data_IF_270122041537
#
_entry.id   IF_270122041537
#
_cell.length_a   1.000
_cell.length_b   1.000
_cell.length_c   1.000
_cell.angle_alpha   90.00
_cell.angle_beta   90.00
_cell.angle_gamma   90.00
#
_symmetry.space_group_name_H-M   'P 1'
#
loop_
_entity.id
_entity.type
_entity.pdbx_description
1 polymer ?
#
# COMPACT_ATOMS: atom_id res chain seq x y z
N UNK A 1 8.78 -39.36 19.15
CA UNK A 1 8.84 -37.85 19.96
C UNK A 1 7.65 -37.36 19.43
N UNK A 2 6.34 -38.02 18.70
CA UNK A 2 5.21 -37.03 18.57
C UNK A 2 4.06 -36.97 19.51
N UNK A 3 4.47 -37.54 20.61
CA UNK A 3 3.02 -37.43 21.82
C UNK A 3 3.00 -36.22 22.63
N UNK A 4 4.14 -35.38 22.18
CA UNK A 4 4.52 -34.37 23.48
C UNK A 4 3.41 -33.02 23.16
N UNK A 5 3.41 -33.16 21.59
CA UNK A 5 2.60 -31.91 21.28
C UNK A 5 1.08 -31.76 21.54
N UNK A 6 0.35 -32.50 21.07
CA UNK A 6 -1.04 -32.93 21.31
C UNK A 6 -1.14 -31.89 22.70
N UNK A 7 -0.81 -32.44 23.94
CA UNK A 7 -1.21 -32.43 25.10
C UNK A 7 -1.38 -30.17 25.69
N UNK A 8 -0.51 -29.77 25.02
CA UNK A 8 -0.08 -28.67 24.83
C UNK A 8 -1.23 -27.58 24.44
N UNK A 9 -1.24 -27.73 23.17
CA UNK A 9 -2.73 -27.65 22.70
C UNK A 9 -4.00 -27.34 23.72
N UNK A 10 -4.15 -28.54 24.47
CA UNK A 10 -5.55 -28.73 25.36
C UNK A 10 -5.65 -27.32 26.29
N UNK A 11 -4.17 -26.84 26.62
CA UNK A 11 -3.97 -26.10 27.69
C UNK A 11 -3.88 -24.49 27.49
N UNK A 12 -4.18 -24.75 26.21
CA UNK A 12 -3.99 -22.93 25.63
C UNK A 12 -5.80 -22.70 25.43
N UNK A 13 -5.58 -21.23 25.86
CA UNK A 13 -7.23 -20.13 25.68
C UNK A 13 -7.42 -20.07 24.36
N UNK A 14 -8.89 -19.56 24.01
CA UNK A 14 -9.36 -19.49 23.01
C UNK A 14 -8.44 -18.84 21.82
N UNK A 15 -7.77 -17.35 22.59
CA UNK A 15 -6.98 -16.42 22.01
C UNK A 15 -5.73 -17.03 21.40
N UNK A 16 -4.85 -17.62 22.41
CA UNK A 16 -3.46 -18.51 21.72
C UNK A 16 -3.62 -19.56 21.16
N UNK A 17 -4.75 -20.18 20.86
CA UNK A 17 -5.06 -21.42 19.55
C UNK A 17 -5.48 -20.66 18.60
N UNK A 18 -6.02 -19.72 18.54
CA UNK A 18 -6.27 -18.83 17.08
C UNK A 18 -4.59 -18.21 16.96
N UNK A 19 -4.10 -17.63 17.85
CA UNK A 19 -2.73 -17.22 17.39
C UNK A 19 -1.66 -18.01 16.52
N UNK A 20 -1.37 -19.36 17.62
CA UNK A 20 -0.70 -20.54 17.32
C UNK A 20 -1.71 -20.97 15.83
N UNK A 21 -2.61 -21.44 15.95
CA UNK A 21 -3.00 -21.68 14.47
C UNK A 21 -2.92 -21.03 13.35
N UNK A 22 -2.76 -19.43 13.42
CA UNK A 22 -2.80 -17.96 12.35
C UNK A 22 -1.03 -18.70 12.01
N UNK A 23 -0.75 -18.38 12.78
CA UNK A 23 1.20 -18.42 12.68
C UNK A 23 1.61 -20.22 11.72
N UNK A 24 1.06 -21.20 12.26
CA UNK A 24 1.31 -22.48 11.73
C UNK A 24 0.63 -22.37 10.11
N UNK A 25 -0.32 -21.83 10.02
CA UNK A 25 -0.83 -22.04 8.77
C UNK A 25 -0.44 -20.97 7.81
N UNK A 26 0.29 -19.70 8.14
CA UNK A 26 0.72 -18.86 7.20
C UNK A 26 2.22 -18.49 7.41
N UNK A 27 2.43 -18.92 8.41
CA UNK A 27 4.20 -18.94 8.88
C UNK A 27 4.84 -19.41 7.39
N UNK A 28 4.69 -20.73 7.05
CA UNK A 28 5.24 -21.36 6.32
C UNK A 28 5.31 -20.74 4.73
N UNK A 29 4.43 -19.42 4.59
CA UNK A 29 4.37 -18.60 3.44
C UNK A 29 5.11 -17.24 3.61
N UNK A 30 6.06 -17.36 4.81
CA UNK A 30 6.51 -15.87 5.20
C UNK A 30 7.63 -15.79 4.76
N UNK A 31 8.86 -15.08 3.63
CA UNK A 31 9.80 -15.41 3.87
C UNK A 31 10.58 -13.93 3.97
N UNK A 32 11.77 -14.23 4.54
CA UNK A 32 12.72 -12.98 4.70
C UNK A 32 13.26 -12.95 3.32
N UNK A 33 13.20 -11.69 2.67
CA UNK A 33 13.97 -10.87 1.64
C UNK A 33 14.75 -10.37 1.78
N UNK A 34 16.65 -10.28 1.34
CA UNK A 34 17.73 -9.85 1.23
C UNK A 34 17.55 -9.48 0.08
N UNK A 35 17.95 -8.02 -0.33
CA UNK A 35 18.37 -7.23 -1.81
C UNK A 35 19.59 -7.05 -1.86
N UNK A 36 20.45 -7.31 -2.40
CA UNK A 36 21.34 -6.82 -2.87
C UNK A 36 21.95 -5.88 -4.44
N UNK A 37 23.20 -4.83 -4.28
CA UNK A 37 23.40 -4.33 -5.24
C UNK A 37 23.83 -4.64 -6.89
N UNK A 38 23.44 -4.61 -8.06
CA UNK A 38 24.26 -6.13 -9.22
C UNK A 38 25.33 -4.51 -9.41
N UNK A 39 26.86 -4.54 -8.66
CA UNK A 39 27.74 -3.80 -9.20
C UNK A 39 28.92 -4.73 -9.83
N UNK A 40 29.51 -4.32 -10.51
CA UNK A 40 30.86 -5.46 -11.06
C UNK A 40 32.10 -4.77 -10.17
N UNK A 41 32.53 -5.76 -9.84
CA UNK A 41 33.73 -5.47 -8.76
C UNK A 41 33.51 -5.10 -7.33
N UNK A 42 32.80 -5.36 -6.50
CA UNK A 42 32.41 -5.36 -4.81
C UNK A 42 31.60 -6.47 -4.74
N UNK A 43 32.17 -7.36 -3.28
CA UNK A 43 31.46 -8.24 -2.47
C UNK A 43 30.24 -7.73 -2.58
N UNK A 44 28.85 -8.22 -2.98
CA UNK A 44 27.44 -7.59 -2.25
C UNK A 44 27.32 -7.62 -1.18
N UNK A 45 27.56 -6.31 -0.34
CA UNK A 45 26.48 -6.24 0.71
C UNK A 45 25.47 -6.00 0.71
N UNK A 46 24.88 -6.89 1.46
CA UNK A 46 23.06 -6.83 1.95
C UNK A 46 23.03 -5.36 2.38
N UNK A 47 22.09 -4.90 1.26
CA UNK A 47 21.64 -3.45 1.47
C UNK A 47 20.36 -3.26 1.91
N UNK A 48 19.36 -4.33 2.69
CA UNK A 48 18.11 -3.81 2.75
C UNK A 48 17.89 -5.66 3.08
N UNK A 49 16.88 -5.71 3.88
CA UNK A 49 16.33 -6.64 4.36
C UNK A 49 14.54 -6.49 4.90
N UNK A 50 13.74 -7.42 4.64
CA UNK A 50 12.55 -6.82 4.80
C UNK A 50 11.75 -8.80 4.47
N UNK A 51 10.28 -8.43 4.76
CA UNK A 51 9.59 -10.00 4.28
C UNK A 51 8.30 -9.67 3.20
N UNK A 52 8.65 -11.04 3.33
CA UNK A 52 7.49 -11.15 1.80
C UNK A 52 6.72 -12.24 2.31
N UNK A 53 5.63 -12.12 1.56
CA UNK A 53 4.23 -13.32 1.48
C UNK A 53 4.12 -13.69 0.25
N UNK A 54 4.24 -15.34 0.07
CA UNK A 54 3.78 -16.41 -1.01
C UNK A 54 2.73 -16.39 -1.14
N UNK A 55 1.94 -15.86 -2.52
CA UNK A 55 0.55 -15.63 -3.01
C UNK A 55 -0.29 -16.69 -3.84
N UNK A 56 0.90 -17.03 -4.55
CA UNK A 56 0.49 -18.58 -5.17
C UNK A 56 2.06 -19.51 -5.52
N UNK A 57 1.40 -20.20 -5.78
CA UNK A 57 2.25 -21.95 -5.86
C UNK A 57 3.36 -21.74 -6.58
N UNK A 58 3.08 -20.92 -7.65
CA UNK A 58 4.01 -20.68 -8.57
C UNK A 58 5.47 -19.41 -8.52
N UNK A 59 5.17 -19.07 -6.95
CA UNK A 59 6.54 -17.77 -6.55
C UNK A 59 6.17 -16.80 -6.34
N UNK A 60 4.94 -16.57 -6.44
CA UNK A 60 4.75 -14.92 -6.15
C UNK A 60 4.39 -14.50 -5.68
N UNK A 61 5.29 -13.60 -4.46
CA UNK A 61 5.50 -13.12 -3.51
C UNK A 61 5.04 -11.90 -3.78
N UNK A 62 4.31 -10.95 -2.60
CA UNK A 62 3.95 -9.77 -1.92
C UNK A 62 4.83 -9.47 -1.30
N UNK A 63 5.34 -7.78 -1.21
CA UNK A 63 6.32 -7.47 -0.78
C UNK A 63 6.13 -5.65 -0.33
N UNK A 64 6.82 -5.24 0.33
CA UNK A 64 6.66 -3.60 0.09
C UNK A 64 7.67 -3.32 -1.31
N UNK A 65 7.15 -1.79 -1.62
CA UNK A 65 8.16 -1.39 -2.58
C UNK A 65 9.15 -0.98 -2.01
N UNK A 66 9.29 -0.11 -1.12
CA UNK A 66 10.75 0.58 -0.19
C UNK A 66 11.83 -1.02 0.02
N UNK A 67 11.05 -1.86 0.22
CA UNK A 67 12.23 -3.39 0.66
C UNK A 67 12.91 -3.32 -0.74
N UNK A 68 12.60 -3.59 -2.06
CA UNK A 68 13.25 -3.99 -3.52
C UNK A 68 13.55 -3.50 -4.24
N UNK A 69 12.55 -2.13 -4.18
CA UNK A 69 12.82 -1.07 -5.09
C UNK A 69 14.84 -0.24 -5.62
N UNK A 70 15.03 -0.19 -6.22
CA UNK A 70 16.46 -0.58 -7.27
C UNK A 70 17.49 -1.70 -6.95
N UNK A 71 16.77 -2.79 -6.30
CA UNK A 71 17.13 -3.79 -6.05
C UNK A 71 17.89 -4.75 -7.34
N UNK A 72 19.22 -4.69 -7.63
CA UNK A 72 19.59 -5.60 -8.65
C UNK A 72 19.51 -6.75 -8.36
N UNK A 73 19.36 -7.51 -6.87
CA UNK A 73 19.34 -8.84 -6.91
C UNK A 73 18.49 -9.04 -5.47
N UNK A 74 17.18 -10.19 -5.68
CA UNK A 74 16.37 -10.15 -4.79
C UNK A 74 16.72 -11.68 -4.36
N UNK A 75 16.52 -11.73 -2.94
CA UNK A 75 16.96 -13.37 -2.94
C UNK A 75 15.26 -13.31 -1.35
N UNK A 76 14.98 -14.52 -1.95
CA UNK A 76 14.20 -15.06 -0.56
C UNK A 76 14.76 -16.20 0.11
N UNK A 77 14.62 -16.13 1.29
CA UNK A 77 14.81 -17.24 2.34
C UNK A 77 13.27 -17.73 2.82
N UNK A 78 13.41 -19.13 2.84
CA UNK A 78 12.09 -19.52 3.36
C UNK A 78 12.03 -20.38 4.65
N UNK A 79 11.20 -20.18 5.69
CA UNK A 79 10.91 -20.91 7.24
C UNK A 79 12.06 -21.98 7.25
N UNK A 80 11.32 -23.12 5.93
CA UNK A 80 12.62 -24.27 6.26
C UNK A 80 14.23 -24.36 5.44
N UNK A 81 14.55 -22.77 5.33
CA UNK A 81 15.98 -23.04 5.05
C UNK A 81 16.36 -22.47 3.78
N UNK A 82 15.23 -23.05 2.67
CA UNK A 82 15.44 -23.18 1.63
C UNK A 82 16.02 -21.18 1.09
N UNK A 83 16.84 -20.96 -0.01
CA UNK A 83 17.13 -19.34 -0.32
C UNK A 83 16.45 -20.33 -2.00
N UNK A 84 15.74 -19.41 -2.52
CA UNK A 84 15.44 -18.86 -3.75
C UNK A 84 15.51 -17.33 -4.10
N UNK A 85 16.69 -17.73 -5.73
CA UNK A 85 16.47 -16.18 -6.10
C UNK A 85 15.20 -15.48 -6.94
N UNK A 86 14.71 -14.33 -6.24
CA UNK A 86 13.63 -14.05 -6.99
C UNK A 86 13.77 -12.87 -8.23
N UNK A 87 13.22 -12.76 -9.09
CA UNK A 87 13.06 -11.46 -10.13
C UNK A 87 11.69 -10.56 -9.66
N UNK A 88 12.32 -9.58 -9.62
CA UNK A 88 11.70 -8.10 -9.53
C UNK A 88 10.49 -7.82 -10.52
N UNK A 89 8.89 -8.20 -10.28
CA UNK A 89 7.62 -8.20 -11.66
C UNK A 89 7.75 -6.56 -11.77
N UNK A 90 7.50 -5.79 -11.05
CA UNK A 90 7.54 -4.64 -10.56
C UNK A 90 6.75 -4.08 -8.79
N UNK A 91 7.17 -2.67 -8.85
CA UNK A 91 6.53 -2.36 -8.30
C UNK A 91 5.73 -1.12 -8.00
N UNK A 92 4.45 -0.42 -7.18
CA UNK A 92 4.51 0.50 -7.11
C UNK A 92 4.44 1.96 -5.53
N UNK A 93 5.18 2.64 -5.82
CA UNK A 93 6.05 3.88 -4.80
C UNK A 93 4.87 4.40 -4.34
N UNK A 94 3.74 4.36 -4.58
CA UNK A 94 2.42 5.55 -4.58
C UNK A 94 1.88 4.33 -3.05
N UNK A 95 1.56 3.45 -3.31
CA UNK A 95 1.09 2.38 -2.03
C UNK A 95 1.97 1.55 -1.72
N UNK A 96 3.62 1.48 -1.76
CA UNK A 96 4.00 0.86 -1.24
C UNK A 96 4.05 -0.71 -0.89
N UNK A 97 4.14 -1.04 -2.24
CA UNK A 97 3.47 -2.46 -2.61
C UNK A 97 4.78 -2.98 -4.12
N UNK A 98 4.86 -4.06 -3.63
CA UNK A 98 6.01 -4.79 -4.89
C UNK A 98 5.65 -5.99 -5.25
N UNK A 99 5.86 -6.95 -6.13
CA UNK A 99 5.83 -8.03 -6.68
C UNK A 99 7.05 -9.20 -6.96
N UNK A 100 7.29 -10.06 -6.49
CA UNK A 100 8.38 -10.76 -7.06
C UNK A 100 8.12 -12.00 -7.45
N UNK A 101 8.63 -12.36 -8.15
CA UNK A 101 8.37 -14.61 -8.33
C UNK A 101 9.55 -15.01 -8.36
N UNK A 102 9.40 -15.66 -7.31
CA UNK A 102 10.96 -16.77 -6.98
C UNK A 102 10.96 -18.04 -7.58
N UNK A 103 12.42 -18.21 -8.13
CA UNK A 103 12.41 -19.40 -9.42
C UNK A 103 12.34 -20.52 -8.44
N UNK A 104 10.79 -20.96 -8.38
CA UNK A 104 10.50 -22.34 -7.10
C UNK A 104 9.05 -22.79 -7.83
N UNK A 105 8.64 -23.92 -7.81
CA UNK A 105 7.51 -24.38 -8.28
C UNK A 105 6.53 -25.59 -6.45
N UNK A 106 5.46 -25.24 -5.69
CA UNK A 106 5.18 -25.92 -4.85
C UNK A 106 5.37 -25.43 -4.16
N UNK A 107 5.22 -24.38 -3.80
CA UNK A 107 5.48 -22.97 -2.58
C UNK A 107 4.58 -22.89 -1.61
N UNK A 108 4.87 -22.82 -0.55
CA UNK A 108 3.57 -22.60 0.51
C UNK A 108 3.09 -21.34 0.43
N UNK A 109 1.84 -21.28 0.19
CA UNK A 109 0.89 -19.73 0.07
C UNK A 109 -0.18 -19.68 1.06
N UNK A 110 -0.18 -18.38 1.29
CA UNK A 110 -1.31 -17.77 1.90
C UNK A 110 -2.75 -17.74 0.92
N UNK A 111 -3.16 -17.53 1.70
CA UNK A 111 -4.70 -16.93 1.20
C UNK A 111 -5.01 -15.30 1.29
N UNK A 112 -5.38 -14.92 0.54
CA UNK A 112 -5.59 -13.49 0.63
C UNK A 112 -6.94 -13.33 0.78
N UNK A 113 -7.29 -11.99 2.19
CA UNK A 113 -8.89 -12.53 2.58
C UNK A 113 -9.28 -11.36 1.74
N UNK A 114 -9.93 -10.14 2.68
CA UNK A 114 -10.73 -8.96 2.11
C UNK A 114 -10.59 -8.11 3.36
N UNK A 115 -10.26 -6.91 2.97
CA UNK A 115 -9.65 -5.92 3.63
C UNK A 115 -11.02 -4.51 4.20
N UNK A 116 -12.01 -5.03 3.45
CA UNK A 116 -13.36 -4.44 3.59
C UNK A 116 -14.02 -4.63 4.50
N UNK A 117 -13.95 -5.54 5.14
CA UNK A 117 -14.82 -6.66 6.06
C UNK A 117 -14.36 -5.90 7.37
N UNK A 118 -12.97 -5.23 7.56
CA UNK A 118 -12.42 -5.70 8.60
C UNK A 118 -13.31 -4.37 9.77
N UNK A 119 -13.27 -4.71 11.16
CA UNK A 119 -13.39 -3.41 12.46
C UNK A 119 -12.58 -3.32 13.45
N UNK A 120 -12.61 -2.47 13.67
CA UNK A 120 -11.93 -1.52 14.87
C UNK A 120 -12.57 -2.80 15.94
N UNK A 121 -11.64 -3.24 16.97
CA UNK A 121 -10.94 -4.44 18.31
C UNK A 121 -11.21 -5.70 17.18
N UNK A 122 -11.34 -5.86 15.83
CA UNK A 122 -11.41 -6.88 15.39
C UNK A 122 -9.45 -7.83 15.56
N UNK A 123 -9.21 -9.09 15.84
CA UNK A 123 -8.26 -8.97 16.24
C UNK A 123 -7.12 -9.89 15.21
N UNK A 124 -5.95 -9.50 15.24
CA UNK A 124 -4.94 -9.40 13.56
C UNK A 124 -3.67 -10.30 14.34
N UNK A 125 -3.15 -10.71 13.58
CA UNK A 125 -1.45 -10.88 13.67
C UNK A 125 -0.94 -11.14 12.56
N UNK A 126 0.33 -10.38 12.87
CA UNK A 126 1.83 -9.72 12.12
C UNK A 126 2.16 -10.52 11.99
N UNK A 127 2.75 -11.69 10.92
CA UNK A 127 4.07 -12.36 10.61
C UNK A 127 4.97 -11.84 9.72
N UNK A 128 6.04 -12.18 10.65
CA UNK A 128 7.69 -11.18 9.64
C UNK A 128 8.50 -12.21 10.00
N UNK A 129 9.43 -12.46 8.86
CA UNK A 129 10.54 -13.16 8.86
C UNK A 129 11.88 -11.98 8.64
N UNK A 130 12.62 -11.44 9.54
CA UNK A 130 13.17 -10.04 9.53
C UNK A 130 14.88 -10.65 9.42
N UNK A 131 15.09 -12.35 10.13
CA UNK A 131 16.49 -12.85 9.85
C UNK A 131 16.40 -14.38 8.79
N UNK A 132 15.26 -14.47 8.69
CA UNK A 132 15.25 -15.68 7.83
C UNK A 132 15.33 -17.21 8.25
N UNK A 133 15.75 -16.88 9.60
CA UNK A 133 15.68 -18.44 10.55
C UNK A 133 14.21 -18.78 11.43
N UNK A 134 13.34 -17.79 11.82
CA UNK A 134 11.79 -17.81 12.29
C UNK A 134 11.36 -16.82 12.06
N UNK A 135 10.17 -17.29 11.89
CA UNK A 135 8.56 -15.88 11.70
C UNK A 135 8.74 -15.47 12.94
N UNK A 136 8.79 -14.14 13.25
CA UNK A 136 8.40 -13.41 14.30
C UNK A 136 6.60 -13.49 14.32
N UNK A 137 6.21 -14.07 15.58
CA UNK A 137 4.48 -13.23 15.13
C UNK A 137 4.50 -12.53 16.32
N UNK A 138 3.10 -11.09 16.45
CA UNK A 138 2.99 -10.03 16.66
C UNK A 138 1.45 -10.09 16.89
N UNK A 139 0.62 -10.85 17.96
CA UNK A 139 -0.94 -9.91 18.22
C UNK A 139 -1.40 -9.42 18.30
N UNK A 140 -2.53 -8.37 17.74
CA UNK A 140 -2.96 -6.73 18.25
C UNK A 140 -4.52 -7.16 17.44
N UNK A 141 -4.99 -6.26 17.52
CA UNK A 141 -6.33 -5.50 16.99
C UNK A 141 -6.02 -4.32 16.36
N UNK A 142 -7.35 -4.53 15.19
CA UNK A 142 -7.56 -3.68 13.85
C UNK A 142 -7.66 -1.94 14.82
N UNK A 143 -6.77 -1.36 15.30
CA UNK A 143 -7.34 0.12 16.14
C UNK A 143 -7.91 1.00 15.53
N UNK A 144 -7.83 1.17 14.33
CA UNK A 144 -8.48 2.81 13.17
C UNK A 144 -8.51 1.88 11.78
N UNK A 145 -9.34 2.59 11.04
CA UNK A 145 -9.12 1.79 9.45
C UNK A 145 -9.40 3.28 8.62
N UNK A 146 -9.56 3.21 7.51
CA UNK A 146 -9.39 4.74 6.90
C UNK A 146 -8.60 5.63 7.43
N UNK A 147 -7.46 5.22 7.87
CA UNK A 147 -6.40 6.41 8.38
C UNK A 147 -5.33 6.41 6.29
N UNK A 148 -4.71 7.74 6.50
CA UNK A 148 -3.87 7.92 5.49
C UNK A 148 -2.38 7.96 5.93
N UNK A 149 -1.83 7.34 5.62
CA UNK A 149 -0.08 6.88 5.70
C UNK A 149 1.05 8.33 4.79
N UNK A 150 1.73 8.82 4.50
CA UNK A 150 2.70 9.32 3.55
C UNK A 150 3.73 8.31 3.28
N UNK A 151 3.81 7.97 1.93
CA UNK A 151 4.92 6.87 1.29
C UNK A 151 6.00 7.93 1.59
N UNK A 152 7.30 7.34 1.00
CA UNK A 152 8.49 8.21 0.43
C UNK A 152 8.43 9.28 -0.31
N UNK A 153 7.35 8.43 -1.60
CA UNK A 153 7.59 9.19 -2.36
C UNK A 153 6.82 10.92 -2.48
N UNK A 154 6.05 11.12 -1.26
CA UNK A 154 5.86 12.04 -0.19
C UNK A 154 3.75 12.01 -0.73
N UNK A 155 3.24 11.35 -1.37
CA UNK A 155 1.87 10.50 -1.92
C UNK A 155 1.24 10.29 -0.41
N UNK A 156 0.20 9.68 -0.34
CA UNK A 156 -0.72 9.49 0.59
C UNK A 156 -1.13 8.22 0.11
N UNK A 157 -1.05 7.02 1.14
CA UNK A 157 -1.35 6.03 0.66
C UNK A 157 -2.76 5.95 1.78
N UNK A 158 -3.66 5.72 1.14
CA UNK A 158 -5.06 6.26 1.49
C UNK A 158 -5.77 4.56 2.08
N UNK A 159 -6.23 4.38 3.14
CA UNK A 159 -7.59 3.64 3.86
C UNK A 159 -6.22 2.63 4.80
N UNK A 160 -5.30 2.72 4.68
CA UNK A 160 -4.37 1.88 5.45
C UNK A 160 -5.11 1.82 6.96
N UNK A 161 -4.77 0.45 7.20
CA UNK A 161 -5.22 -0.30 8.83
C UNK A 161 -3.98 -0.02 9.52
N UNK A 162 -4.57 0.76 10.81
CA UNK A 162 -3.85 0.89 12.11
C UNK A 162 -4.00 -0.10 12.84
N UNK A 163 -3.44 -0.72 13.29
CA UNK A 163 -3.20 -1.60 14.66
C UNK A 163 -1.83 -1.61 15.77
N UNK A 164 -2.27 -2.08 16.57
CA UNK A 164 -1.51 -1.78 17.82
C UNK A 164 0.02 -3.24 17.98
N UNK A 165 -0.39 -4.36 16.42
CA UNK A 165 0.45 -5.01 17.02
C UNK A 165 2.36 -4.41 16.84
N UNK A 166 3.30 -5.41 17.43
CA UNK A 166 4.17 -4.45 17.41
C UNK A 166 4.63 -4.94 16.49
N UNK A 167 5.84 -4.51 15.32
CA UNK A 167 6.31 -4.44 13.96
C UNK A 167 7.71 -4.07 14.53
N UNK A 168 8.38 -4.71 14.43
CA UNK A 168 10.00 -4.28 13.92
C UNK A 168 10.58 -4.54 12.91
N UNK A 169 11.59 -3.80 12.58
CA UNK A 169 12.39 -3.88 11.76
C UNK A 169 12.86 -4.73 10.47
N UNK A 170 12.39 -5.45 9.63
CA UNK A 170 12.16 -6.67 8.71
C UNK A 170 11.17 -6.91 8.50
N UNK A 171 9.69 -6.75 9.73
CA UNK A 171 8.60 -7.30 9.42
C UNK A 171 7.99 -6.71 8.35
N UNK A 172 8.05 -5.23 7.76
CA UNK A 172 7.89 -5.25 6.44
C UNK A 172 8.05 -5.80 5.29
N UNK A 173 6.53 -5.81 4.55
CA UNK A 173 6.29 -6.78 3.12
C UNK A 173 5.91 -7.88 4.27
N UNK A 174 5.63 -8.24 5.91
CA UNK A 174 5.16 -9.17 5.75
C UNK A 174 3.65 -9.31 5.99
N UNK A 175 2.95 -10.22 6.26
CA UNK A 175 1.27 -10.27 5.98
C UNK A 175 0.50 -9.69 7.53
N UNK A 176 -0.14 -8.71 6.76
CA UNK A 176 -1.16 -8.76 8.79
C UNK A 176 -2.25 -9.98 8.30
N UNK A 177 -2.64 -10.51 9.31
CA UNK A 177 -3.64 -12.12 9.16
C UNK A 177 -4.84 -12.04 9.69
N UNK A 178 -6.18 -12.18 9.55
CA UNK A 178 -7.03 -12.28 10.43
C UNK A 178 -7.29 -13.64 11.14
N UNK A 179 -8.21 -13.78 12.12
CA UNK A 179 -8.37 -15.08 12.82
C UNK A 179 -8.38 -16.28 12.02
N UNK A 180 -9.00 -16.26 10.95
CA UNK A 180 -9.60 -17.13 10.02
C UNK A 180 -8.26 -17.55 9.08
N UNK A 181 -6.93 -17.25 9.51
CA UNK A 181 -5.68 -17.48 8.65
C UNK A 181 -5.93 -16.95 7.32
N UNK A 182 -6.60 -15.71 6.97
CA UNK A 182 -6.62 -15.11 5.83
C UNK A 182 -5.86 -14.04 5.66
N UNK A 183 -4.81 -13.51 4.91
CA UNK A 183 -3.85 -11.99 4.70
C UNK A 183 -4.87 -10.76 4.28
N UNK A 184 -4.93 -10.16 5.63
CA UNK A 184 -6.09 -9.01 5.86
C UNK A 184 -5.19 -7.53 5.27
N UNK A 185 -3.84 -7.50 5.37
CA UNK A 185 -3.01 -5.91 4.84
C UNK A 185 -1.73 -6.72 4.55
N UNK A 186 -0.80 -5.56 3.97
CA UNK A 186 0.89 -5.81 4.37
C UNK A 186 1.04 -4.96 5.22
N UNK A 187 1.80 -5.42 6.25
CA UNK A 187 2.87 -4.41 7.17
C UNK A 187 3.60 -3.40 6.39
N UNK A 188 3.78 -2.44 6.46
CA UNK A 188 4.02 -1.25 5.88
C UNK A 188 4.97 -0.70 7.35
N UNK A 189 6.13 -0.05 7.00
CA UNK A 189 7.31 0.55 7.76
C UNK A 189 6.55 1.90 8.61
N UNK A 190 6.40 2.01 9.85
CA UNK A 190 6.22 2.57 10.85
C UNK A 190 6.66 4.54 10.88
N UNK A 191 5.81 5.44 11.62
CA UNK A 191 6.28 6.09 12.12
C UNK A 191 7.16 6.12 13.38
N UNK A 192 8.68 5.92 13.20
CA UNK A 192 9.93 5.58 13.84
C UNK A 192 9.63 6.14 15.49
N UNK A 193 8.84 7.38 16.28
CA UNK A 193 8.98 7.46 16.93
C UNK A 193 7.20 7.29 17.85
N UNK A 194 6.40 6.20 16.77
CA UNK A 194 5.33 6.25 17.33
C UNK A 194 5.01 4.67 17.89
N UNK A 195 5.47 4.53 19.14
CA UNK A 195 5.22 3.32 19.73
C UNK A 195 3.88 3.12 20.03
N UNK A 196 3.40 1.98 19.56
CA UNK A 196 2.13 1.16 19.57
C UNK A 196 1.10 1.54 18.41
N UNK A 197 1.65 2.54 17.45
CA UNK A 197 0.87 2.86 16.23
C UNK A 197 1.59 2.24 15.09
N UNK A 198 1.03 0.89 14.28
CA UNK A 198 1.67 0.00 13.56
C UNK A 198 0.73 0.04 12.27
N UNK A 199 1.21 -0.11 10.99
CA UNK A 199 0.11 0.14 9.70
C UNK A 199 0.04 -0.70 9.03
N UNK A 200 -0.85 -1.18 7.95
CA UNK A 200 -0.72 -2.10 7.12
C UNK A 200 -1.94 -1.54 5.88
N UNK A 201 -1.05 -2.04 5.15
CA UNK A 201 -1.60 -1.42 3.96
C UNK A 201 -3.07 -2.23 3.10
N UNK A 202 -3.70 -1.92 3.21
CA UNK A 202 -5.21 -3.08 2.50
C UNK A 202 -4.71 -3.80 1.84
N UNK A 203 -4.97 -5.58 1.99
CA UNK A 203 -5.39 -6.57 0.96
C UNK A 203 -6.23 -6.22 -0.16
N UNK A 204 -7.02 -5.76 -0.10
CA UNK A 204 -8.32 -5.21 -1.77
C UNK A 204 -7.33 -4.23 -2.31
N UNK A 205 -6.46 -3.24 -1.56
CA UNK A 205 -5.61 -2.36 -2.64
C UNK A 205 -4.37 -3.23 -2.90
N UNK A 206 -3.89 -4.29 -2.61
CA UNK A 206 -2.79 -5.36 -2.93
C UNK A 206 -3.32 -6.01 -4.13
N UNK A 207 -4.93 -6.58 -3.62
CA UNK A 207 -5.12 -7.49 -5.03
C UNK A 207 -5.26 -6.31 -6.25
N UNK A 208 -5.55 -5.25 -6.57
CA UNK A 208 -5.36 -4.64 -7.36
C UNK A 208 -3.85 -4.10 -7.71
N UNK A 209 -3.25 -3.41 -7.08
CA UNK A 209 -1.90 -3.49 -7.48
C UNK A 209 -1.15 -4.50 -8.25
N UNK A 210 -1.79 -5.92 -7.64
CA UNK A 210 -0.85 -7.03 -8.35
C UNK A 210 -1.85 -7.51 -9.61
N UNK A 211 -2.71 -7.04 -9.72
CA UNK A 211 -3.71 -7.13 -11.06
C UNK A 211 -2.95 -6.05 -12.29
N UNK A 212 -2.66 -5.09 -11.58
CA UNK A 212 -2.04 -4.42 -12.97
C UNK A 212 -0.45 -4.45 -12.86
N UNK A 213 0.05 -4.95 -12.01
CA UNK A 213 1.59 -5.64 -12.26
C UNK A 213 1.74 -6.90 -13.01
N UNK A 214 0.72 -7.58 -12.90
CA UNK A 214 0.60 -8.92 -13.62
C UNK A 214 0.39 -8.53 -15.21
N UNK A 215 -0.52 -7.79 -15.17
CA UNK A 215 -1.18 -6.93 -16.91
C UNK A 215 0.03 -6.15 -17.30
N UNK A 216 0.32 -5.49 -16.41
CA UNK A 216 1.20 -4.43 -17.62
C UNK A 216 2.86 -4.16 -16.74
N UNK A 217 3.42 -4.70 -16.17
CA UNK A 217 4.18 -4.93 -15.29
C UNK A 217 4.79 -3.78 -14.69
N UNK A 218 3.57 -2.61 -14.53
CA UNK A 218 3.23 -1.36 -13.73
C UNK A 218 1.77 -0.85 -13.35
N UNK A 219 1.94 -0.37 -12.42
CA UNK A 219 0.49 0.47 -12.11
C UNK A 219 0.58 1.87 -12.92
N UNK A 220 -0.34 1.72 -14.12
CA UNK A 220 -1.47 2.58 -14.43
C UNK A 220 -1.73 3.23 -13.35
N UNK A 221 -1.63 4.94 -13.53
CA UNK A 221 -2.57 6.29 -12.86
C UNK A 221 -2.89 6.87 -14.03
N UNK A 222 -4.10 7.66 -13.89
CA UNK A 222 -4.19 9.21 -14.26
C UNK A 222 -3.71 10.02 -13.49
N UNK A 223 -3.14 11.04 -14.44
CA UNK A 223 -2.81 12.26 -13.82
C UNK A 223 -3.51 13.27 -15.33
N UNK A 224 -3.71 14.63 -13.95
CA UNK A 224 -4.25 15.66 -15.04
C UNK A 224 -3.25 16.71 -15.96
N UNK A 225 -1.81 16.73 -15.61
CA UNK A 225 -0.89 17.41 -16.09
C UNK A 225 -1.02 19.10 -15.58
N UNK A 226 -1.18 18.48 -14.24
CA UNK A 226 -0.87 20.51 -13.48
C UNK A 226 -0.39 19.84 -11.85
N UNK A 227 0.46 21.32 -11.31
CA UNK A 227 0.60 21.00 -10.46
C UNK A 227 0.11 22.03 -9.30
N UNK A 228 -0.51 21.47 -7.95
CA UNK A 228 -1.63 22.20 -7.39
C UNK A 228 -1.07 22.02 -5.70
N UNK A 229 -1.55 22.92 -4.98
CA UNK A 229 -1.69 22.81 -3.36
C UNK A 229 -3.22 23.08 -2.74
N UNK A 230 -2.92 22.84 -1.63
CA UNK A 230 -4.25 23.05 -1.01
C UNK A 230 -3.91 24.15 0.23
N UNK A 231 -5.21 25.25 -0.46
CA UNK A 231 -5.39 26.49 0.41
C UNK A 231 -6.42 26.49 1.14
N UNK A 232 -6.61 27.57 2.17
CA UNK A 232 -7.38 27.58 2.91
C UNK A 232 -8.14 28.44 2.33
N UNK A 233 -9.33 28.89 2.63
CA UNK A 233 -10.38 29.64 1.99
C UNK A 233 -11.00 30.69 2.92
N UNK A 234 -10.76 32.02 2.98
CA UNK A 234 -11.91 32.97 4.13
C UNK A 234 -13.75 32.42 3.89
N UNK A 235 -13.95 31.75 5.32
CA UNK A 235 -15.45 31.48 5.08
C UNK A 235 -16.51 32.48 4.54
N UNK A 236 -15.98 33.77 4.82
CA UNK A 236 -16.85 34.64 3.69
C UNK A 236 -17.11 34.21 2.59
N UNK A 237 -16.26 34.47 2.12
CA UNK A 237 -15.50 34.49 0.48
C UNK A 237 -16.19 32.93 -0.15
N UNK A 238 -16.10 32.11 0.69
CA UNK A 238 -16.39 30.22 0.26
C UNK A 238 -17.96 30.65 0.66
N UNK A 239 -18.74 31.14 1.19
CA UNK A 239 -19.93 31.45 1.19
C UNK A 239 -20.57 31.90 0.07
N UNK A 240 -19.92 33.06 -0.31
CA UNK A 240 -20.51 34.01 -1.30
C UNK A 240 -20.18 33.04 -2.83
N UNK A 241 -19.17 32.02 -2.89
CA UNK A 241 -18.98 31.62 -3.92
C UNK A 241 -19.89 30.17 -3.59
N UNK A 242 -20.51 29.61 -2.85
CA UNK A 242 -20.92 28.47 -2.85
C UNK A 242 -20.43 27.29 -2.11
N UNK A 243 -19.55 27.46 -1.62
CA UNK A 243 -17.70 26.53 -1.32
C UNK A 243 -18.47 26.27 -0.15
N UNK A 244 -18.69 24.68 0.24
CA UNK A 244 -18.95 24.04 1.50
C UNK A 244 -17.09 23.69 2.52
N UNK A 245 -16.05 24.10 1.66
CA UNK A 245 -15.04 23.25 2.20
C UNK A 245 -14.07 24.52 3.15
N UNK A 246 -13.49 23.72 3.95
CA UNK A 246 -12.24 25.09 4.45
C UNK A 246 -11.17 25.47 3.22
N UNK A 247 -11.13 24.74 2.28
CA UNK A 247 -10.17 24.77 1.72
C UNK A 247 -10.77 24.30 0.20
N UNK A 248 -9.58 25.02 -0.83
CA UNK A 248 -9.47 24.54 -2.24
C UNK A 248 -8.23 23.99 -2.93
N UNK A 249 -8.32 23.41 -4.01
CA UNK A 249 -7.07 23.07 -4.58
C UNK A 249 -6.75 24.04 -5.52
N UNK A 250 -5.61 24.84 -5.35
CA UNK A 250 -4.98 26.06 -5.97
C UNK A 250 -4.19 25.60 -7.01
N UNK A 251 -4.45 25.64 -8.28
CA UNK A 251 -3.71 25.21 -9.84
C UNK A 251 -2.19 25.99 -9.29
N UNK A 252 -1.30 25.74 -9.70
CA UNK A 252 0.09 26.57 -9.45
C UNK A 252 0.63 26.79 -10.69
N UNK A 253 0.70 25.71 -11.68
CA UNK A 253 1.15 25.52 -13.15
C UNK A 253 0.00 24.40 -13.80
N UNK A 254 0.18 24.34 -15.24
CA UNK A 254 -0.82 23.83 -16.03
C UNK A 254 1.09 23.19 -16.94
N UNK A 255 1.29 21.60 -17.15
CA UNK A 255 1.64 21.67 -18.33
C UNK A 255 1.48 21.54 -19.72
N UNK A 256 2.46 22.43 -20.63
CA UNK A 256 1.80 22.69 -21.80
C UNK A 256 1.01 21.83 -22.91
N UNK A 257 0.12 21.85 -23.81
CA UNK A 257 -0.50 20.54 -24.52
C UNK A 257 -0.85 19.59 -23.37
N UNK A 258 -0.47 19.41 -21.78
CA UNK A 258 -1.27 18.49 -21.09
C UNK A 258 -2.42 18.29 -20.83
N UNK A 259 -3.65 17.43 -20.22
CA UNK A 259 -4.47 17.15 -20.34
C UNK A 259 -5.55 18.13 -19.33
N UNK A 260 -5.49 19.42 -18.72
CA UNK A 260 -5.68 20.22 -18.20
C UNK A 260 -5.37 21.18 -18.76
N UNK A 261 -4.35 21.46 -19.77
CA UNK A 261 -4.56 22.52 -20.60
C UNK A 261 -5.28 22.75 -21.57
N UNK A 262 -5.36 21.48 -22.27
CA UNK A 262 -6.23 21.02 -22.93
C UNK A 262 -7.92 21.17 -22.75
N UNK A 263 -7.97 21.12 -21.29
CA UNK A 263 -9.44 21.40 -20.66
C UNK A 263 -9.64 23.03 -20.56
N UNK A 264 -8.63 23.76 -20.60
CA UNK A 264 -8.72 25.08 -21.02
C UNK A 264 -8.51 25.72 -18.98
N UNK A 265 -8.25 24.79 -18.22
CA UNK A 265 -7.84 25.55 -16.63
C UNK A 265 -6.11 25.78 -16.66
N UNK A 266 -5.59 26.59 -15.92
CA UNK A 266 -4.68 27.59 -15.85
C UNK A 266 -3.89 27.63 -14.38
N UNK A 267 -2.70 28.13 -14.51
CA UNK A 267 -2.36 29.02 -12.69
C UNK A 267 -3.42 29.84 -12.27
N UNK A 268 -3.54 29.63 -11.06
CA UNK A 268 -4.35 30.52 -10.20
C UNK A 268 -6.22 30.16 -9.93
N UNK A 269 -6.11 29.02 -11.12
CA UNK A 269 -8.19 28.21 -11.06
C UNK A 269 -7.70 27.76 -9.57
N UNK A 270 -8.73 27.61 -9.20
CA UNK A 270 -9.73 27.00 -8.06
C UNK A 270 -10.10 25.67 -8.36
N UNK A 271 -9.87 24.54 -8.10
CA UNK A 271 -11.35 23.20 -8.28
C UNK A 271 -11.47 23.09 -7.09
N UNK A 272 -12.84 22.87 -7.10
CA UNK A 272 -13.50 22.74 -5.78
C UNK A 272 -14.37 22.06 -5.83
N UNK A 273 -14.72 20.79 -6.91
CA UNK A 273 -15.13 19.86 -7.02
C UNK A 273 -14.81 18.87 -8.72
N UNK A 274 -15.23 17.88 -8.20
CA UNK A 274 -14.43 16.47 -9.33
C UNK A 274 -16.13 15.22 -9.22
N UNK A 275 -16.75 15.47 -10.46
CA UNK A 275 -17.54 14.96 -10.95
C UNK A 275 -18.70 14.63 -9.49
N UNK A 276 -18.97 16.34 -9.44
CA UNK A 276 -19.97 17.02 -8.32
C UNK A 276 -19.62 16.34 -6.88
N UNK A 277 -18.34 15.76 -6.42
CA UNK A 277 -18.03 15.59 -5.41
C UNK A 277 -16.93 16.34 -4.65
N UNK A 278 -17.02 17.28 -3.55
CA UNK A 278 -16.51 18.43 -3.43
C UNK A 278 -14.62 18.07 -3.31
N UNK A 279 -13.73 18.63 -3.37
CA UNK A 279 -12.58 18.58 -3.30
C UNK A 279 -11.71 19.27 -3.02
N UNK A 280 -11.58 19.54 -1.59
CA UNK A 280 -10.67 20.45 -0.83
C UNK A 280 -9.47 20.67 -0.38
N UNK A 281 -8.51 19.38 -0.72
CA UNK A 281 -7.26 18.91 -0.81
C UNK A 281 -6.59 18.33 -2.32
N UNK A 282 -5.64 17.94 -2.04
CA UNK A 282 -4.73 17.93 -3.13
C UNK A 282 -4.88 16.37 -3.01
N UNK A 283 -5.04 15.87 -1.48
CA UNK A 283 -5.34 14.50 -1.37
C UNK A 283 -6.57 14.19 -1.58
N UNK A 284 -7.74 14.76 -1.43
CA UNK A 284 -8.94 14.64 -2.34
C UNK A 284 -9.13 14.23 -3.77
N UNK A 285 -8.35 15.08 -4.33
CA UNK A 285 -7.93 15.36 -6.13
C UNK A 285 -7.17 14.23 -6.44
N UNK A 286 -6.42 13.30 -5.91
CA UNK A 286 -5.55 12.43 -6.13
C UNK A 286 -6.10 11.00 -5.78
N UNK A 287 -7.52 10.97 -5.11
CA UNK A 287 -8.27 10.27 -4.35
C UNK A 287 -9.47 9.57 -5.32
N UNK A 288 -9.86 11.24 -5.88
CA UNK A 288 -10.85 10.81 -6.95
C UNK A 288 -9.95 10.41 -8.62
N UNK A 289 -8.88 10.88 -8.77
CA UNK A 289 -8.12 10.71 -9.84
C UNK A 289 -7.31 9.02 -9.59
N UNK A 290 -7.54 8.14 -8.57
CA UNK A 290 -7.29 7.09 -8.58
C UNK A 290 -8.24 5.91 -9.17
N UNK A 291 -9.54 6.19 -8.97
CA UNK A 291 -10.41 5.48 -9.44
C UNK A 291 -11.23 5.85 -11.23
N UNK A 292 -10.09 6.46 -11.23
CA UNK A 292 -10.79 7.19 -13.01
C UNK A 292 -9.69 6.02 -14.41
N UNK A 293 -10.58 5.74 -15.25
CA UNK A 293 -10.07 4.74 -16.29
C UNK A 293 -9.22 5.31 -17.42
N UNK A 294 -8.09 5.36 -17.86
CA UNK A 294 -7.76 5.87 -19.17
C UNK A 294 -8.67 6.22 -19.96
N UNK A 295 -8.62 6.99 -20.34
CA UNK A 295 -9.74 7.86 -21.68
C UNK A 295 -10.95 8.16 -21.19
N UNK A 296 -11.47 7.77 -19.98
CA UNK A 296 -12.60 8.60 -19.66
C UNK A 296 -12.37 9.84 -18.76
N UNK A 297 -13.23 10.77 -19.57
CA UNK A 297 -13.18 12.53 -19.02
C UNK A 297 -13.97 12.58 -17.65
N UNK A 298 -13.68 13.27 -16.56
CA UNK A 298 -14.12 13.47 -15.71
C UNK A 298 -14.31 15.23 -15.62
N UNK A 299 -15.06 15.51 -15.70
CA UNK A 299 -15.76 16.83 -14.86
C UNK A 299 -15.15 17.41 -13.65
N UNK A 300 -14.47 18.39 -13.81
CA UNK A 300 -14.31 19.58 -12.69
C UNK A 300 -14.56 20.82 -12.76
N UNK A 301 -15.23 21.16 -11.46
CA UNK A 301 -16.03 21.99 -11.31
C UNK A 301 -14.50 23.61 -10.97
N UNK A 302 -14.70 24.19 -11.32
CA UNK A 302 -13.40 25.20 -11.32
C UNK A 302 -14.15 26.91 -10.95
N UNK A 303 -13.39 27.43 -10.06
CA UNK A 303 -13.48 29.30 -9.62
C UNK A 303 -12.41 29.94 -10.46
N UNK A 304 -12.52 30.47 -11.25
CA UNK A 304 -11.19 31.80 -12.09
C UNK A 304 -12.01 33.08 -11.74
N UNK A 305 -11.41 33.54 -10.55
CA UNK A 305 -11.80 34.88 -9.88
C UNK A 305 -12.74 35.03 -9.52
N UNK A 306 -14.32 35.60 -10.19
CA UNK A 306 -15.63 35.53 -9.64
C UNK A 306 -16.33 34.66 -10.21
N UNK A 307 -15.93 33.87 -11.48
CA UNK A 307 -16.47 32.87 -12.66
C UNK A 307 -16.37 31.54 -12.12
N UNK A 308 -17.45 30.73 -11.88
CA UNK A 308 -17.46 29.32 -11.88
C UNK A 308 -18.18 28.54 -13.02
N UNK A 309 -16.99 27.72 -13.96
CA UNK A 309 -17.27 26.85 -14.34
C UNK A 309 -17.05 25.21 -14.55
N UNK A 310 -17.93 24.15 -15.51
CA UNK A 310 -16.86 23.46 -15.58
C UNK A 310 -16.44 23.11 -16.48
N UNK A 311 -15.25 22.27 -16.31
CA UNK A 311 -14.13 21.87 -17.44
C UNK A 311 -14.28 20.39 -17.28
N UNK A 312 -14.35 19.80 -18.70
CA UNK A 312 -13.94 18.07 -18.80
C UNK A 312 -13.01 17.94 -19.31
N UNK A 313 -12.18 17.22 -18.41
CA UNK A 313 -10.98 16.96 -18.42
C UNK A 313 -10.71 15.51 -18.71
N UNK A 314 -9.99 15.08 -19.70
CA UNK A 314 -9.35 13.39 -20.03
C UNK A 314 -8.16 13.15 -19.42
N UNK A 315 -8.30 12.56 -18.25
CA UNK A 315 -6.51 12.42 -17.78
C UNK A 315 -5.86 11.53 -18.59
N UNK A 316 -4.50 11.92 -18.94
CA UNK A 316 -3.53 10.92 -19.02
C UNK A 316 -2.67 10.11 -18.06
N UNK A 317 -2.46 9.25 -18.77
CA UNK A 317 -1.48 8.38 -18.15
C UNK A 317 -0.34 8.97 -17.85
N UNK A 318 -0.21 8.48 -16.24
CA UNK A 318 0.88 9.18 -15.30
C UNK A 318 2.12 8.26 -15.68
N UNK A 319 3.35 8.41 -16.46
CA UNK A 319 4.72 7.95 -16.69
C UNK A 319 5.62 7.90 -15.51
#
# INVERSE_FOLDING_TARGET
MEMAVDGDLELLDSYSRTVVSVADTVGPAVVSLTVGRSGAGRPSGVQGAGSGVIIAPDGYVLTNAHVVHGAGRVQATLTDGRALDGIHVGDDQSTDLALIRLNGTGLPVAELGRSAGLRVGQLVVAIGNPLGFQSTVSAGVVSALGRSLRSETGRLIENVIQTDVALNPGSSGGPLVDSSSRVVGINTAIIAMAQGLSFAIPVDTASWVIGELLAHGRVRRVRLGLAAHSRPIDPAFARRLGIRTPHVVEIMSVEPGGPAASAGLRSGDWIVAVDGQPTATVDDLHRRLAGVPLGVSMKVAVIRGAATFDALVTPAEAL
#
